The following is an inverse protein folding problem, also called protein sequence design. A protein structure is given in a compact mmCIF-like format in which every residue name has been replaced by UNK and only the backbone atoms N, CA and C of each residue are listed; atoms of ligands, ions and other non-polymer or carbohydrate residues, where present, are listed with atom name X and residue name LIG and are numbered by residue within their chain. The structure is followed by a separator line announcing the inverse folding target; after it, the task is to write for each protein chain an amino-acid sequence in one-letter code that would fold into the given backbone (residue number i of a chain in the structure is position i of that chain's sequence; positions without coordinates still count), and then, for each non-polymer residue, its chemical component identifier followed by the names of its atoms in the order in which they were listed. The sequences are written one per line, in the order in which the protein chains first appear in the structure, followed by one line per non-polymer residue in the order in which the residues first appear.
data_IF_596731666179
#
_entry.id   IF_596731666179
#
_cell.length_a   1.000
_cell.length_b   1.000
_cell.length_c   1.000
_cell.angle_alpha   90.00
_cell.angle_beta   90.00
_cell.angle_gamma   90.00
#
_symmetry.space_group_name_H-M   'P 1'
#
loop_
_entity.id
_entity.type
_entity.pdbx_description
1 polymer ?
#
# COMPACT_ATOMS: atom_id res chain seq x y z
N UNK A 1 8.98 -20.40 20.10
CA UNK A 1 9.03 -19.97 19.18
C UNK A 1 7.88 -18.89 20.16
N UNK A 2 8.02 -18.40 19.34
CA UNK A 2 7.11 -17.48 20.31
C UNK A 2 6.67 -17.15 19.46
N UNK A 3 5.67 -17.01 19.22
CA UNK A 3 4.56 -16.51 19.05
C UNK A 3 4.21 -15.23 18.52
N UNK A 4 4.69 -14.16 18.40
CA UNK A 4 4.50 -13.16 18.17
C UNK A 4 3.66 -12.80 17.78
N UNK A 5 3.17 -12.01 17.15
CA UNK A 5 2.48 -11.55 17.05
C UNK A 5 2.22 -10.18 16.53
N UNK A 6 2.17 -10.38 15.67
CA UNK A 6 2.74 -9.00 14.96
C UNK A 6 1.88 -8.46 14.05
N UNK A 7 1.17 -7.95 14.48
CA UNK A 7 0.32 -6.95 13.75
C UNK A 7 1.17 -6.07 12.82
N UNK A 8 1.86 -6.11 12.63
CA UNK A 8 2.21 -5.14 11.36
C UNK A 8 3.60 -5.39 10.73
N UNK A 9 4.26 -6.57 10.01
CA UNK A 9 4.79 -6.35 9.27
C UNK A 9 5.56 -5.68 8.52
N UNK A 10 7.12 -5.03 8.83
CA UNK A 10 7.48 -4.84 7.74
C UNK A 10 7.68 -4.36 6.57
N UNK A 11 7.52 -5.24 5.76
CA UNK A 11 7.14 -5.32 4.37
C UNK A 11 5.37 -4.40 4.15
N UNK A 12 4.90 -4.68 4.90
CA UNK A 12 3.02 -4.08 4.96
C UNK A 12 3.54 -2.84 5.27
N UNK A 13 4.18 -2.20 6.41
CA UNK A 13 4.29 -0.95 6.65
C UNK A 13 5.32 -0.20 5.45
N UNK A 14 6.32 -0.84 5.37
CA UNK A 14 6.97 -0.37 3.89
C UNK A 14 6.19 0.03 2.38
N UNK A 15 5.15 -1.00 2.37
CA UNK A 15 4.14 -0.62 1.17
C UNK A 15 3.80 0.07 1.37
N UNK A 16 2.68 0.40 2.43
CA UNK A 16 1.98 1.07 3.26
C UNK A 16 2.63 3.07 2.84
N UNK A 17 3.61 2.94 3.44
CA UNK A 17 4.32 4.43 3.24
C UNK A 17 4.48 4.44 1.34
N UNK A 18 5.10 3.63 0.63
CA UNK A 18 5.18 3.75 -0.47
C UNK A 18 3.70 4.36 -1.60
N UNK A 19 2.66 3.88 -0.89
CA UNK A 19 1.28 4.04 -1.38
C UNK A 19 0.62 5.64 -1.41
N UNK A 20 1.44 5.97 0.32
CA UNK A 20 1.05 7.27 0.66
C UNK A 20 2.09 8.01 -0.01
N UNK A 21 3.38 7.75 0.07
CA UNK A 21 3.93 9.03 -0.83
C UNK A 21 3.51 8.69 -2.27
N UNK A 22 3.19 7.98 -2.89
CA UNK A 22 3.16 8.44 -4.22
C UNK A 22 1.25 9.15 -4.52
N UNK A 23 0.41 8.74 -3.63
CA UNK A 23 -0.85 9.25 -3.32
C UNK A 23 -0.03 10.88 -2.95
N UNK A 24 0.47 11.01 -2.49
CA UNK A 24 1.00 12.57 -2.14
C UNK A 24 1.21 13.37 -2.88
N UNK A 25 2.07 12.72 -3.63
CA UNK A 25 3.02 13.33 -4.83
C UNK A 25 1.52 13.34 -6.05
N UNK A 26 0.68 12.66 -6.15
CA UNK A 26 0.00 12.88 -6.95
C UNK A 26 -1.23 13.79 -6.84
N UNK A 27 -1.47 14.12 -5.37
CA UNK A 27 -1.97 15.36 -5.04
C UNK A 27 -3.02 14.65 -5.00
N UNK A 28 -3.98 13.28 -4.48
CA UNK A 28 -5.09 12.49 -4.22
C UNK A 28 -4.96 12.79 -2.65
N UNK A 29 -6.13 12.82 -1.94
CA UNK A 29 -6.86 12.71 -0.72
C UNK A 29 -6.59 11.01 -0.90
N UNK A 30 -7.07 10.42 0.47
CA UNK A 30 -7.17 8.94 0.25
C UNK A 30 -8.10 8.94 -0.06
N UNK A 31 -9.30 9.23 0.01
CA UNK A 31 -10.87 9.24 -0.78
C UNK A 31 -10.89 9.15 -2.26
N UNK A 32 -10.16 10.08 -2.43
CA UNK A 32 -10.34 10.52 -4.02
C UNK A 32 -9.36 9.40 -4.83
N UNK A 33 -8.25 8.55 -4.12
CA UNK A 33 -7.38 7.80 -4.51
C UNK A 33 -8.08 6.38 -4.48
N UNK A 34 -9.08 5.90 -3.57
CA UNK A 34 -9.78 4.96 -2.98
C UNK A 34 -10.71 5.02 -4.33
N UNK A 35 -11.54 5.72 -4.66
CA UNK A 35 -12.76 6.11 -5.45
C UNK A 35 -12.39 5.42 -6.84
N UNK A 36 -10.74 6.06 -6.98
CA UNK A 36 -10.23 5.83 -8.42
C UNK A 36 -9.99 4.78 -9.15
N UNK A 37 -9.56 3.67 -7.82
CA UNK A 37 -9.60 2.17 -8.06
C UNK A 37 -10.99 1.30 -7.94
N UNK A 38 -11.80 2.15 -7.46
CA UNK A 38 -13.09 1.29 -6.83
C UNK A 38 -12.65 0.71 -6.13
N UNK A 39 -11.47 0.87 -5.23
CA UNK A 39 -11.60 0.07 -3.61
C UNK A 39 -12.53 1.21 -2.29
N UNK A 40 -12.39 0.65 -1.45
CA UNK A 40 -13.05 0.92 -0.10
C UNK A 40 -12.27 1.92 0.74
N UNK A 41 -12.68 3.18 0.99
CA UNK A 41 -11.65 3.97 1.69
C UNK A 41 -10.96 3.56 2.76
N UNK A 42 -11.62 2.85 4.16
CA UNK A 42 -11.47 2.39 4.70
C UNK A 42 -10.27 1.54 4.53
N UNK A 43 -10.71 0.14 3.72
CA UNK A 43 -9.70 -0.62 3.43
C UNK A 43 -8.21 0.33 2.65
N UNK A 44 -8.70 1.16 1.95
CA UNK A 44 -7.10 1.23 1.55
C UNK A 44 -6.33 2.47 2.45
N UNK A 45 -7.17 3.18 3.24
CA UNK A 45 -6.38 3.74 4.51
C UNK A 45 -6.08 2.60 5.26
N UNK A 46 -6.37 1.26 5.32
CA UNK A 46 -5.51 0.38 6.17
C UNK A 46 -4.41 0.43 5.52
N UNK A 47 -4.17 -0.30 4.33
CA UNK A 47 -2.83 0.02 3.47
C UNK A 47 -1.78 1.09 3.91
N UNK A 48 -2.22 1.99 3.85
CA UNK A 48 -0.89 3.12 3.80
C UNK A 48 -0.55 3.14 5.59
N UNK A 49 -1.40 2.80 6.34
CA UNK A 49 -0.58 2.69 7.56
C UNK A 49 0.11 0.99 8.07
N UNK A 50 0.13 0.07 7.06
CA UNK A 50 0.72 -0.97 6.71
C UNK A 50 -0.30 -2.62 7.54
N UNK A 51 -1.60 -2.01 7.69
CA UNK A 51 -2.32 -3.15 8.45
C UNK A 51 -3.01 -4.46 7.35
N UNK A 52 -2.47 -4.34 6.39
CA UNK A 52 -3.29 -5.52 5.22
C UNK A 52 -1.79 -5.92 4.63
N UNK A 53 -1.99 -7.22 4.16
CA UNK A 53 -1.50 -8.24 3.06
C UNK A 53 -1.92 -8.24 2.02
N UNK A 54 -1.75 -7.01 1.03
CA UNK A 54 -2.62 -7.04 -0.34
C UNK A 54 -2.28 -8.05 -1.09
N UNK A 55 -3.35 -8.20 -1.89
CA UNK A 55 -3.56 -9.61 -3.01
C UNK A 55 -2.64 -8.78 -3.99
N UNK A 56 -2.29 -9.71 -4.77
CA UNK A 56 -1.98 -9.36 -6.19
C UNK A 56 -3.06 -8.71 -6.87
N UNK A 57 -4.32 -8.74 -6.88
CA UNK A 57 -4.93 -8.47 -7.59
C UNK A 57 -5.10 -6.78 -7.17
N UNK A 58 -4.92 -6.81 -5.89
CA UNK A 58 -5.33 -5.35 -5.39
C UNK A 58 -3.91 -4.47 -5.63
N UNK A 59 -3.19 -4.91 -5.76
CA UNK A 59 -1.74 -4.67 -5.88
C UNK A 59 -1.85 -4.03 -7.56
N UNK A 60 -2.22 -4.55 -8.57
CA UNK A 60 -2.47 -4.46 -9.82
C UNK A 60 -3.57 -3.06 -9.64
N UNK A 61 -4.27 -3.31 -9.23
CA UNK A 61 -5.48 -1.75 -8.77
C UNK A 61 -4.49 -0.48 -8.73
N UNK A 62 -3.69 -0.84 -7.55
CA UNK A 62 -3.13 0.57 -6.86
C UNK A 62 -2.20 1.14 -7.78
N UNK A 63 -1.37 -0.05 -8.56
CA UNK A 63 -0.75 0.64 -9.89
C UNK A 63 -1.18 1.15 -11.03
N UNK A 64 -1.98 0.25 -11.42
CA UNK A 64 -3.50 0.61 -12.35
C UNK A 64 -3.89 2.38 -11.64
N UNK A 65 -4.08 2.90 -10.79
CA UNK A 65 -4.49 3.97 -10.10
C UNK A 65 -3.06 4.99 -10.23
N UNK A 66 -1.98 4.51 -10.00
CA UNK A 66 -0.76 5.55 -10.08
C UNK A 66 -0.20 5.70 -11.70
N UNK A 67 -1.16 5.02 -12.52
CA UNK A 67 -0.48 4.68 -13.89
C UNK A 67 1.40 3.91 -14.01
N UNK A 68 1.37 2.96 -13.20
CA UNK A 68 2.21 2.33 -13.59
C UNK A 68 2.60 0.88 -12.90
N UNK A 69 3.84 0.12 -13.60
CA UNK A 69 3.48 -1.41 -13.24
C UNK A 69 3.64 -1.70 -11.67
N UNK A 70 3.43 -2.63 -11.38
CA UNK A 70 3.47 -3.62 -9.62
C UNK A 70 4.93 -3.55 -9.75
N UNK A 71 5.93 -3.66 -10.61
CA UNK A 71 7.38 -3.50 -10.36
C UNK A 71 7.79 -1.90 -9.85
N UNK A 72 7.06 -0.90 -10.60
CA UNK A 72 7.87 0.46 -10.31
C UNK A 72 6.59 0.69 -8.99
N UNK A 73 5.30 0.04 -8.84
CA UNK A 73 4.60 0.45 -7.54
C UNK A 73 5.78 -0.30 -6.45
N UNK A 74 6.36 -1.14 -6.48
CA UNK A 74 7.23 -1.45 -5.57
C UNK A 74 8.80 -1.42 -5.40
N UNK A 75 9.04 -0.60 -6.03
CA UNK A 75 10.16 0.30 -5.50
C UNK A 75 10.24 0.78 -4.19
N UNK A 76 11.72 0.49 -3.75
CA UNK A 76 11.82 0.91 -2.45
C UNK A 76 11.11 0.41 -1.38
N UNK A 77 10.29 -0.76 -1.90
CA UNK A 77 9.66 -1.27 -0.71
C UNK A 77 10.54 -2.93 -0.11
N UNK A 78 10.42 -2.66 1.02
CA UNK A 78 11.32 -3.91 1.61
C UNK A 78 10.88 -4.58 2.79
N UNK A 79 11.24 -5.97 2.88
CA UNK A 79 10.62 -6.25 4.45
C UNK A 79 11.68 -5.73 4.71
N UNK A 80 12.99 -5.78 4.74
CA UNK A 80 14.29 -5.52 5.65
C UNK A 80 13.77 -4.02 6.91
N UNK A 81 14.28 -4.33 8.25
CA UNK A 81 13.81 -2.91 8.96
C UNK A 81 15.60 -2.95 9.52
N UNK A 82 15.81 -1.69 9.40
CA UNK A 82 17.67 -1.57 9.71
C UNK A 82 17.21 -0.75 11.09
#
# INVERSE_FOLDING_TARGET
MTLFVMDISPLQQSFGLRCKELRSESGFSQEQFANRIDMDRSYYASIEVGRRNVSLSNLCKIANGFDMTIAALMTGVTEKTD
#
